data_IF_978292842967
#
_entry.id   IF_978292842967
#
_cell.length_a   1.000
_cell.length_b   1.000
_cell.length_c   1.000
_cell.angle_alpha   90.00
_cell.angle_beta   90.00
_cell.angle_gamma   90.00
#
_symmetry.space_group_name_H-M   'P 1'
#
loop_
_entity.id
_entity.type
_entity.pdbx_description
1 polymer ?
#
# COMPACT_ATOMS: atom_id res chain seq x y z
N UNK A 1 -42.91 57.46 -10.90
CA UNK A 1 -42.55 56.48 -10.73
C UNK A 1 -40.86 56.03 -10.84
N UNK A 2 -40.30 56.66 -10.10
CA UNK A 2 -39.04 56.89 -10.35
C UNK A 2 -37.77 56.42 -9.06
N UNK A 3 -38.78 55.76 -8.08
CA UNK A 3 -37.83 55.60 -6.62
C UNK A 3 -38.02 54.17 -6.57
N UNK A 4 -38.75 52.84 -7.21
CA UNK A 4 -38.47 51.43 -6.63
C UNK A 4 -37.39 50.69 -7.29
N UNK A 5 -37.22 51.58 -8.76
CA UNK A 5 -36.03 50.73 -9.36
C UNK A 5 -34.47 50.01 -8.64
N UNK A 6 -34.14 51.44 -8.19
CA UNK A 6 -32.61 51.06 -7.38
C UNK A 6 -32.75 50.21 -6.17
N UNK A 7 -34.35 50.10 -5.43
CA UNK A 7 -34.28 48.59 -4.26
C UNK A 7 -34.51 47.50 -4.78
N UNK A 8 -34.83 47.42 -6.02
CA UNK A 8 -35.01 45.86 -6.64
C UNK A 8 -33.65 45.60 -7.28
N UNK A 9 -32.79 46.49 -7.77
CA UNK A 9 -31.33 46.31 -8.00
C UNK A 9 -30.71 45.79 -6.86
N UNK A 10 -30.32 46.92 -5.84
CA UNK A 10 -30.49 46.40 -4.46
C UNK A 10 -30.40 44.94 -3.74
N UNK A 11 -31.60 44.72 -3.98
CA UNK A 11 -32.29 43.39 -3.20
C UNK A 11 -31.61 42.24 -4.55
N UNK A 12 -31.70 42.48 -5.22
CA UNK A 12 -31.27 41.17 -6.71
C UNK A 12 -29.55 41.00 -6.22
N UNK A 13 -29.21 42.04 -6.07
CA UNK A 13 -27.48 41.82 -6.42
C UNK A 13 -27.29 41.44 -4.91
N UNK A 14 -27.79 41.92 -3.51
CA UNK A 14 -27.71 41.34 -2.36
C UNK A 14 -28.36 39.62 -2.35
N UNK A 15 -29.45 39.25 -2.96
CA UNK A 15 -29.64 37.66 -2.88
C UNK A 15 -28.91 36.88 -3.71
N UNK A 16 -28.25 37.18 -5.01
CA UNK A 16 -27.23 36.95 -5.66
C UNK A 16 -25.77 36.55 -5.09
N UNK A 17 -25.44 37.86 -4.01
CA UNK A 17 -24.18 37.49 -3.47
C UNK A 17 -24.58 36.17 -2.17
N UNK A 18 -25.69 36.44 -1.58
CA UNK A 18 -25.97 35.05 -0.71
C UNK A 18 -26.04 33.62 -1.23
N UNK A 19 -26.41 34.04 -2.20
CA UNK A 19 -26.05 32.62 -3.67
C UNK A 19 -24.62 32.25 -3.40
N UNK A 20 -24.27 33.17 -3.96
CA UNK A 20 -22.82 32.69 -4.10
C UNK A 20 -21.71 32.25 -3.35
N UNK A 21 -21.86 33.22 -1.97
CA UNK A 21 -21.44 32.80 -0.84
C UNK A 21 -21.86 31.54 -0.39
N UNK A 22 -23.33 31.26 -0.64
CA UNK A 22 -24.16 29.97 -0.61
C UNK A 22 -23.25 28.92 -0.77
N UNK A 23 -23.11 29.22 -2.53
CA UNK A 23 -22.40 28.28 -2.81
C UNK A 23 -20.84 27.63 -2.88
N UNK A 24 -20.15 28.77 -2.01
CA UNK A 24 -18.93 28.67 -1.72
C UNK A 24 -18.77 27.96 -0.86
N UNK A 25 -18.90 28.13 -0.04
CA UNK A 25 -19.40 27.76 1.38
C UNK A 25 -20.13 26.07 1.31
N UNK A 26 -20.59 25.44 0.27
CA UNK A 26 -21.35 24.05 0.14
C UNK A 26 -19.84 23.75 -0.36
N UNK A 27 -19.01 24.18 -1.68
CA UNK A 27 -18.28 23.70 -1.77
C UNK A 27 -17.30 23.43 -1.42
N UNK A 28 -16.89 24.36 -0.35
CA UNK A 28 -15.40 24.70 0.43
C UNK A 28 -15.94 23.20 1.85
N UNK A 29 -17.17 23.55 2.38
CA UNK A 29 -17.15 22.22 3.31
C UNK A 29 -17.45 20.82 3.16
N UNK A 30 -17.72 20.26 1.33
CA UNK A 30 -17.91 19.38 1.06
C UNK A 30 -17.24 18.43 -0.28
N UNK A 31 -16.40 19.89 -1.05
CA UNK A 31 -15.50 19.18 -2.16
C UNK A 31 -13.95 19.49 -1.64
N UNK A 32 -13.34 18.76 -1.88
CA UNK A 32 -11.34 19.17 -1.88
C UNK A 32 -11.52 20.20 -2.92
N UNK A 33 -11.25 21.44 -3.03
CA UNK A 33 -10.98 22.35 -3.86
C UNK A 33 -9.46 22.34 -4.08
N UNK A 34 -8.40 22.22 -5.35
CA UNK A 34 -7.68 22.53 -5.59
C UNK A 34 -7.55 23.77 -6.20
N UNK A 35 -6.72 24.39 -5.86
CA UNK A 35 -6.16 25.68 -6.52
C UNK A 35 -5.35 26.11 -7.08
N UNK A 36 -3.92 25.17 -6.81
CA UNK A 36 -2.72 25.00 -7.69
C UNK A 36 -2.19 23.25 -7.95
N UNK A 37 -1.23 23.59 -8.81
CA UNK A 37 -0.94 22.89 -8.42
C UNK A 37 -0.02 22.38 -7.19
N UNK A 38 0.09 20.86 -7.33
CA UNK A 38 0.87 20.63 -5.94
C UNK A 38 2.26 20.59 -6.11
N UNK A 39 3.33 20.70 -5.29
CA UNK A 39 4.51 20.43 -5.19
C UNK A 39 4.68 19.19 -5.70
N UNK A 40 5.70 18.66 -6.50
CA UNK A 40 6.17 17.47 -5.86
C UNK A 40 7.26 17.05 -5.35
N UNK A 41 7.54 16.17 -4.34
CA UNK A 41 8.25 15.81 -3.63
C UNK A 41 9.84 16.24 -3.90
N UNK A 42 10.79 16.80 -3.45
CA UNK A 42 11.85 16.82 -3.99
C UNK A 42 12.64 16.10 -2.55
N UNK A 43 13.60 15.26 -2.77
CA UNK A 43 14.84 14.66 -2.00
C UNK A 43 15.69 15.71 -1.83
N UNK A 44 16.14 15.85 -0.82
CA UNK A 44 17.13 16.63 -0.32
C UNK A 44 18.19 15.88 0.17
N UNK A 45 18.92 14.78 -0.37
CA UNK A 45 19.64 13.73 -0.10
C UNK A 45 19.69 12.80 0.86
N UNK A 46 20.33 12.01 0.68
CA UNK A 46 20.63 10.05 1.58
C UNK A 46 20.45 9.98 3.06
N UNK A 47 19.90 9.26 3.34
CA UNK A 47 20.43 8.67 4.87
C UNK A 47 21.72 8.49 4.82
N UNK A 48 22.34 8.57 5.76
CA UNK A 48 24.01 8.00 6.18
C UNK A 48 23.26 6.92 7.63
N UNK A 49 23.19 6.07 7.19
CA UNK A 49 22.67 4.99 8.56
C UNK A 49 23.60 4.62 9.27
N UNK A 50 25.01 5.06 9.65
CA UNK A 50 26.31 5.29 10.38
C UNK A 50 26.15 6.33 11.02
N UNK A 51 25.50 7.86 10.83
CA UNK A 51 26.11 9.25 11.24
C UNK A 51 25.54 9.24 12.36
N UNK A 52 26.11 10.01 13.07
CA UNK A 52 25.63 10.25 15.05
C UNK A 52 24.47 11.38 14.31
N UNK A 53 23.80 11.51 15.26
CA UNK A 53 22.66 13.13 15.39
C UNK A 53 22.79 13.24 16.59
N UNK A 54 23.58 14.93 16.99
CA UNK A 54 23.31 15.32 18.54
C UNK A 54 21.81 15.04 18.77
N UNK A 55 21.42 15.43 20.19
CA UNK A 55 20.03 14.82 21.21
C UNK A 55 18.89 16.00 20.64
N UNK A 56 19.64 17.49 20.10
CA UNK A 56 18.54 18.50 19.05
C UNK A 56 18.07 18.20 18.05
N UNK A 57 18.97 17.34 17.31
CA UNK A 57 18.68 17.09 15.89
C UNK A 57 17.76 16.05 15.78
N UNK A 58 17.90 14.73 16.59
CA UNK A 58 17.03 13.72 17.09
C UNK A 58 15.63 14.36 17.54
N UNK A 59 15.88 15.40 18.57
CA UNK A 59 14.70 15.82 18.98
C UNK A 59 13.49 16.40 17.53
N UNK A 60 14.41 17.43 17.18
CA UNK A 60 13.76 18.09 16.26
C UNK A 60 13.18 17.29 14.92
N UNK A 61 13.71 16.14 14.57
CA UNK A 61 13.28 14.97 13.50
C UNK A 61 12.36 14.36 14.18
N UNK A 62 12.06 14.16 15.35
CA UNK A 62 10.68 13.31 16.40
C UNK A 62 9.77 14.29 16.36
N UNK A 63 9.69 15.50 16.77
CA UNK A 63 9.04 16.26 16.45
C UNK A 63 8.25 17.01 15.29
N UNK A 64 8.74 16.65 14.40
CA UNK A 64 8.23 16.45 12.51
C UNK A 64 7.86 15.82 12.75
N UNK A 65 8.13 14.09 12.80
CA UNK A 65 6.98 13.19 12.61
C UNK A 65 6.15 12.97 13.50
N UNK A 66 6.06 13.83 15.08
CA UNK A 66 4.88 13.61 15.74
C UNK A 66 3.92 14.43 14.78
N UNK A 67 4.56 15.53 14.58
CA UNK A 67 3.69 16.70 14.08
C UNK A 67 2.48 16.08 12.54
N UNK A 68 3.57 16.07 11.82
CA UNK A 68 2.85 15.29 10.36
C UNK A 68 2.16 14.37 11.01
N UNK A 69 2.02 13.69 11.24
CA UNK A 69 1.34 12.39 11.91
C UNK A 69 -0.01 12.90 12.23
N UNK A 70 0.22 13.33 13.42
CA UNK A 70 -1.17 13.62 14.08
C UNK A 70 -2.01 14.82 13.32
N UNK A 71 -1.67 15.39 12.56
CA UNK A 71 -2.51 16.68 11.53
C UNK A 71 -2.53 16.28 10.47
N UNK A 72 -2.15 14.57 9.52
CA UNK A 72 -1.85 14.49 8.33
C UNK A 72 -3.23 13.07 8.18
N UNK A 73 -2.57 12.06 8.96
CA UNK A 73 -3.33 10.42 9.10
C UNK A 73 -4.80 10.83 9.38
N UNK A 74 -6.00 10.50 8.90
CA UNK A 74 -6.76 10.24 9.17
C UNK A 74 -7.43 9.37 10.40
N UNK A 75 -6.91 8.63 10.87
CA UNK A 75 -7.07 8.38 12.26
C UNK A 75 -7.10 8.51 13.48
N UNK A 76 -6.41 9.96 13.61
CA UNK A 76 -6.68 11.01 14.41
C UNK A 76 -8.00 12.05 14.67
N UNK A 77 -8.93 11.72 13.40
CA UNK A 77 -10.19 11.84 13.66
C UNK A 77 -10.82 11.00 13.93
N UNK A 78 -10.84 9.47 14.11
CA UNK A 78 -11.03 8.50 14.88
C UNK A 78 -10.69 8.21 16.25
N UNK A 79 -10.85 6.74 16.79
CA UNK A 79 -10.16 6.35 17.77
C UNK A 79 -8.69 5.89 17.62
N UNK A 80 -7.55 6.47 18.37
CA UNK A 80 -6.59 6.44 17.90
C UNK A 80 -6.26 5.10 18.87
N UNK A 81 -5.55 3.99 18.50
CA UNK A 81 -5.42 2.52 19.28
C UNK A 81 -4.61 2.93 20.34
N UNK A 82 -4.51 2.15 21.50
CA UNK A 82 -3.43 2.04 22.57
C UNK A 82 -2.08 2.10 22.12
N UNK A 83 -1.65 1.41 21.36
CA UNK A 83 -0.66 1.14 20.69
C UNK A 83 0.22 2.29 20.12
N UNK A 84 -0.45 3.08 19.54
CA UNK A 84 0.08 4.57 19.24
C UNK A 84 0.87 5.51 20.23
N UNK A 85 -0.20 5.56 21.44
CA UNK A 85 0.04 6.07 22.52
C UNK A 85 1.74 5.73 23.51
N UNK A 86 1.72 4.21 23.35
CA UNK A 86 2.91 3.25 23.76
C UNK A 86 4.35 3.97 22.89
N UNK A 87 3.98 3.77 21.62
CA UNK A 87 4.55 4.20 20.58
C UNK A 87 5.43 5.53 20.74
N UNK A 88 4.12 6.29 20.81
CA UNK A 88 4.76 7.86 21.07
C UNK A 88 5.74 7.97 22.00
N UNK A 89 5.35 7.54 23.69
CA UNK A 89 6.32 7.92 24.74
C UNK A 89 7.44 7.27 24.63
N UNK A 90 7.53 5.77 23.75
CA UNK A 90 9.14 5.41 23.62
C UNK A 90 10.05 6.04 22.66
N UNK A 91 9.02 6.71 21.63
CA UNK A 91 10.13 7.89 20.43
C UNK A 91 10.11 9.04 21.55
N UNK A 92 9.15 9.52 22.23
CA UNK A 92 10.02 10.52 23.31
C UNK A 92 10.68 10.22 23.92
N UNK A 93 11.08 9.06 24.58
CA UNK A 93 11.68 8.98 25.56
C UNK A 93 13.40 8.81 24.10
N UNK A 94 13.66 8.37 23.35
CA UNK A 94 14.66 8.44 22.40
C UNK A 94 15.38 9.80 22.08
N UNK A 95 14.14 10.81 22.20
CA UNK A 95 14.66 12.30 22.00
C UNK A 95 15.69 12.76 23.10
N UNK A 96 15.87 11.86 24.28
CA UNK A 96 16.51 12.79 25.35
C UNK A 96 18.46 12.49 25.11
N UNK A 97 18.63 11.68 24.16
CA UNK A 97 20.16 11.39 24.18
C UNK A 97 20.23 11.21 22.21
N UNK A 98 21.47 11.39 22.21
CA UNK A 98 21.79 11.59 20.52
C UNK A 98 21.66 9.92 20.58
N UNK A 99 21.53 9.82 18.98
CA UNK A 99 21.66 8.56 18.40
C UNK A 99 22.20 8.02 17.15
N UNK A 100 22.06 6.89 16.12
CA UNK A 100 22.57 7.00 14.95
C UNK A 100 21.55 7.22 14.16
N UNK A 101 21.39 7.66 12.50
CA UNK A 101 20.15 7.39 11.93
C UNK A 101 19.37 6.29 11.70
N UNK A 102 20.71 5.33 11.94
CA UNK A 102 19.85 3.65 11.62
C UNK A 102 19.26 3.30 13.33
N UNK A 103 19.31 3.46 13.98
CA UNK A 103 18.57 3.86 15.48
C UNK A 103 17.81 4.41 15.59
N UNK A 104 17.20 6.15 14.82
CA UNK A 104 16.36 6.66 14.49
C UNK A 104 15.42 6.23 13.70
N UNK A 105 15.85 5.65 12.47
CA UNK A 105 14.72 4.71 11.97
C UNK A 105 14.43 3.82 12.24
N UNK A 106 15.31 2.80 12.80
CA UNK A 106 14.25 1.54 13.87
C UNK A 106 13.15 2.42 15.41
N UNK A 107 13.15 3.45 15.39
CA UNK A 107 12.39 4.35 16.70
C UNK A 107 11.26 4.63 15.75
N UNK A 108 11.19 5.28 14.98
CA UNK A 108 10.20 5.94 13.90
C UNK A 108 9.19 4.86 13.21
N UNK A 109 10.50 3.95 12.65
CA UNK A 109 9.35 2.76 12.15
C UNK A 109 8.46 1.99 12.93
N UNK A 110 8.94 1.79 14.32
CA UNK A 110 7.92 1.61 15.11
C UNK A 110 6.80 2.55 15.88
N UNK A 111 6.89 3.95 15.82
CA UNK A 111 5.94 4.61 16.20
C UNK A 111 4.96 4.62 14.92
N UNK A 112 5.53 4.86 13.37
CA UNK A 112 4.60 4.68 12.41
C UNK A 112 3.96 3.40 12.51
N UNK A 113 4.40 2.22 12.60
CA UNK A 113 4.13 1.09 12.67
C UNK A 113 3.14 0.71 13.28
N UNK A 114 2.32 1.43 14.65
CA UNK A 114 1.90 1.40 15.21
C UNK A 114 0.09 1.60 15.22
N UNK A 115 -0.24 2.07 14.20
CA UNK A 115 -1.65 2.24 13.66
C UNK A 115 -1.53 1.23 12.46
N UNK A 116 -1.03 0.57 12.65
CA UNK A 116 -1.17 -0.83 11.18
C UNK A 116 -1.64 -0.38 9.54
N UNK A 117 -1.06 1.03 9.01
CA UNK A 117 -1.34 1.52 8.04
C UNK A 117 -0.14 1.13 6.92
N UNK A 118 -0.25 0.07 6.27
CA UNK A 118 0.45 -0.43 5.11
C UNK A 118 1.31 0.62 4.39
N UNK A 119 -0.05 1.56 4.08
CA UNK A 119 1.03 2.93 3.48
C UNK A 119 1.50 4.09 4.23
N UNK A 120 1.61 3.86 5.51
CA UNK A 120 2.43 4.91 5.96
C UNK A 120 3.41 4.06 7.08
N UNK A 121 4.58 4.47 6.72
CA UNK A 121 6.16 3.94 6.71
C UNK A 121 6.99 4.91 6.14
N UNK A 122 8.14 4.28 6.90
CA UNK A 122 9.76 4.77 6.38
C UNK A 122 10.15 4.54 5.23
N UNK A 123 10.49 4.84 4.18
CA UNK A 123 11.39 4.29 2.77
C UNK A 123 12.53 3.39 3.92
N UNK A 124 12.68 2.23 4.23
CA UNK A 124 13.47 1.32 4.83
C UNK A 124 14.51 1.37 4.02
N UNK A 125 15.87 2.21 4.70
CA UNK A 125 17.21 2.47 3.90
C UNK A 125 18.04 0.52 4.22
N UNK A 126 17.84 -0.24 3.47
CA UNK A 126 18.44 -1.78 3.60
C UNK A 126 19.05 -2.16 2.89
N UNK A 127 20.38 -2.35 2.36
CA UNK A 127 21.31 -2.65 1.45
C UNK A 127 21.76 -4.13 1.23
N UNK A 128 21.75 -5.00 1.66
CA UNK A 128 21.90 -6.18 2.71
C UNK A 128 20.86 -7.24 2.63
N UNK A 129 21.19 -8.43 2.24
CA UNK A 129 19.64 -9.13 2.35
C UNK A 129 20.46 -10.67 2.27
N UNK A 130 19.75 -11.26 3.65
CA UNK A 130 20.22 -12.91 3.49
C UNK A 130 20.21 -13.40 2.18
N UNK A 131 21.07 -14.29 1.29
CA UNK A 131 20.40 -15.41 0.37
C UNK A 131 19.52 -16.66 0.72
N UNK A 132 18.64 -16.51 0.58
CA UNK A 132 18.15 -17.45 1.52
C UNK A 132 16.35 -17.22 0.76
N UNK A 133 15.62 -17.91 0.49
CA UNK A 133 14.23 -18.07 0.46
C UNK A 133 13.16 -18.95 1.47
N UNK A 134 12.53 -18.12 1.89
CA UNK A 134 11.62 -18.63 3.01
C UNK A 134 10.17 -18.41 2.72
N UNK A 135 9.24 -18.66 3.47
CA UNK A 135 7.78 -18.50 3.51
C UNK A 135 7.10 -19.21 4.79
N UNK A 136 6.42 -17.73 5.29
CA UNK A 136 5.58 -17.88 6.59
C UNK A 136 4.22 -18.79 6.43
N UNK A 137 4.37 -19.61 7.29
CA UNK A 137 3.12 -20.03 7.07
C UNK A 137 2.27 -21.07 8.57
N UNK A 138 1.07 -20.59 9.18
CA UNK A 138 0.86 -21.23 10.16
C UNK A 138 1.72 -21.11 11.15
N UNK A 139 2.40 -19.56 11.60
CA UNK A 139 3.33 -19.41 12.60
C UNK A 139 4.95 -19.99 12.30
N UNK A 140 4.95 -20.77 11.12
CA UNK A 140 6.26 -21.26 11.25
C UNK A 140 7.03 -20.55 9.57
N UNK A 141 8.47 -20.50 9.67
CA UNK A 141 9.43 -20.04 8.66
C UNK A 141 9.57 -21.24 7.57
N UNK A 142 9.18 -21.55 6.86
CA UNK A 142 9.98 -22.90 6.23
C UNK A 142 10.73 -22.46 5.33
N UNK A 143 11.76 -23.02 4.83
CA UNK A 143 12.34 -23.24 3.97
C UNK A 143 12.10 -23.29 2.92
N UNK A 144 12.53 -22.62 1.43
CA UNK A 144 12.07 -22.83 0.38
C UNK A 144 13.00 -23.72 -0.49
N UNK A 145 12.88 -24.66 -1.43
CA UNK A 145 14.03 -25.50 -2.67
C UNK A 145 14.40 -24.61 -3.19
N UNK A 146 15.00 -24.62 -4.26
CA UNK A 146 15.58 -23.91 -5.54
C UNK A 146 14.37 -23.88 -6.33
N UNK A 147 13.20 -24.71 -6.48
CA UNK A 147 12.00 -24.41 -7.56
C UNK A 147 11.09 -23.59 -6.45
N UNK A 148 11.55 -23.24 -5.54
CA UNK A 148 10.44 -22.00 -4.82
C UNK A 148 9.29 -22.84 -4.01
N UNK A 149 9.49 -24.25 -3.72
CA UNK A 149 8.97 -25.26 -3.14
C UNK A 149 9.07 -25.12 -1.66
N UNK A 150 7.96 -25.45 -0.82
CA UNK A 150 8.07 -25.40 0.36
C UNK A 150 9.12 -26.58 0.62
N UNK A 151 9.90 -26.98 1.58
CA UNK A 151 10.00 -28.18 2.17
C UNK A 151 9.77 -28.17 4.08
N UNK A 152 10.11 -29.53 4.30
CA UNK A 152 9.52 -29.77 6.03
C UNK A 152 10.30 -28.98 6.65
N UNK A 153 11.52 -28.12 6.48
CA UNK A 153 12.32 -27.32 7.11
C UNK A 153 12.01 -26.17 7.68
N UNK A 154 11.72 -25.96 9.36
CA UNK A 154 11.31 -25.19 9.74
C UNK A 154 12.76 -24.31 10.44
N UNK A 155 13.17 -22.65 10.09
CA UNK A 155 14.08 -22.04 10.93
C UNK A 155 13.60 -21.63 12.48
N UNK A 156 14.31 -21.89 13.18
CA UNK A 156 14.60 -22.14 14.26
C UNK A 156 15.62 -20.48 15.39
N UNK A 157 16.15 -20.91 14.28
CA UNK A 157 17.14 -19.55 14.79
C UNK A 157 17.77 -18.95 13.42
N UNK A 158 18.86 -18.03 13.85
CA UNK A 158 19.21 -17.10 12.82
C UNK A 158 20.28 -16.28 14.01
N UNK A 159 21.68 -17.12 14.04
CA UNK A 159 23.08 -16.53 14.88
C UNK A 159 22.75 -17.16 16.21
N UNK A 160 22.50 -16.81 17.03
CA UNK A 160 22.31 -17.45 18.73
C UNK A 160 20.89 -17.05 18.71
N UNK A 161 20.32 -15.92 18.21
CA UNK A 161 18.77 -15.27 18.37
C UNK A 161 17.67 -16.86 17.89
N UNK A 162 16.97 -16.64 18.49
CA UNK A 162 15.70 -17.43 18.40
C UNK A 162 14.54 -16.81 17.39
N UNK A 163 14.51 -17.56 16.56
CA UNK A 163 13.54 -16.69 15.39
C UNK A 163 12.14 -15.84 16.18
N UNK A 164 11.52 -16.82 16.96
CA UNK A 164 10.22 -16.12 17.29
C UNK A 164 10.96 -14.53 18.05
N UNK A 165 11.82 -14.30 18.62
CA UNK A 165 12.04 -12.91 18.97
C UNK A 165 12.59 -12.14 18.04
N UNK A 166 12.98 -12.42 16.47
CA UNK A 166 12.98 -11.30 15.63
C UNK A 166 11.99 -11.45 14.80
N UNK A 167 10.58 -11.78 14.81
CA UNK A 167 9.26 -12.24 13.95
C UNK A 167 8.65 -11.58 14.93
N UNK A 168 8.95 -11.44 16.36
CA UNK A 168 8.25 -10.06 17.60
C UNK A 168 8.89 -8.82 16.72
N UNK A 169 9.90 -8.66 17.00
CA UNK A 169 10.55 -7.35 16.77
C UNK A 169 10.41 -6.49 14.91
N UNK A 170 10.06 -8.22 13.75
CA UNK A 170 9.42 -7.70 13.13
C UNK A 170 7.90 -6.73 13.36
N UNK A 171 7.08 -7.32 13.74
CA UNK A 171 5.98 -7.26 14.29
C UNK A 171 6.02 -6.00 14.31
N UNK A 172 6.73 -5.52 15.57
CA UNK A 172 6.53 -4.10 16.04
C UNK A 172 7.10 -2.79 15.47
N UNK A 173 8.10 -3.65 14.38
CA UNK A 173 7.95 -2.23 13.47
C UNK A 173 8.11 -1.84 11.97
N UNK A 174 7.10 -3.26 11.53
CA UNK A 174 6.83 -2.81 10.10
C UNK A 174 5.21 -2.67 10.13
N UNK A 175 4.42 -1.72 9.50
CA UNK A 175 3.26 -1.98 10.12
C UNK A 175 2.33 -3.07 8.45
N UNK A 176 1.50 -3.81 9.98
CA UNK A 176 0.80 -4.79 8.85
C UNK A 176 -1.02 -4.86 8.95
N UNK A 177 -1.71 -4.53 8.05
CA UNK A 177 -3.05 -4.55 7.99
C UNK A 177 -3.81 -5.65 7.76
N UNK A 178 -3.25 -6.67 7.58
CA UNK A 178 -3.74 -8.13 8.06
C UNK A 178 -2.46 -9.09 8.17
N UNK A 179 -2.83 -10.54 8.70
CA UNK A 179 -1.97 -12.13 8.79
C UNK A 179 -1.47 -12.14 6.73
N UNK A 180 -1.69 -11.98 5.93
CA UNK A 180 -1.13 -11.84 4.95
C UNK A 180 0.35 -10.51 4.96
N UNK A 181 -0.10 -9.47 5.02
CA UNK A 181 1.32 -8.38 5.35
C UNK A 181 2.27 -8.54 6.40
N UNK A 182 1.83 -9.21 7.57
CA UNK A 182 2.45 -9.85 8.54
C UNK A 182 3.29 -10.96 7.95
N UNK A 183 3.22 -12.01 6.91
CA UNK A 183 3.89 -12.76 6.80
C UNK A 183 4.76 -12.53 5.74
N UNK A 184 4.19 -11.34 4.76
CA UNK A 184 5.39 -10.65 3.85
C UNK A 184 6.13 -10.05 4.77
N UNK A 185 5.79 -9.02 5.89
CA UNK A 185 6.78 -8.16 5.88
C UNK A 185 7.82 -9.32 7.17
N UNK A 186 7.41 -10.29 7.60
CA UNK A 186 8.59 -11.32 8.48
C UNK A 186 9.49 -12.02 7.17
N UNK A 187 8.83 -12.41 6.34
CA UNK A 187 9.39 -13.11 5.11
C UNK A 187 11.12 -12.03 4.32
N UNK A 188 10.34 -10.67 4.10
CA UNK A 188 11.15 -9.84 4.06
C UNK A 188 12.18 -8.92 4.80
N UNK A 189 11.98 -8.92 6.02
CA UNK A 189 12.57 -7.87 7.08
C UNK A 189 12.97 -8.82 7.30
N UNK A 190 13.33 -10.08 8.11
CA UNK A 190 13.82 -11.05 8.62
C UNK A 190 15.62 -11.52 7.13
N UNK A 191 15.40 -11.27 6.02
CA UNK A 191 16.56 -11.41 5.54
C UNK A 191 17.14 -10.00 5.58
N UNK A 192 17.03 -9.03 6.17
CA UNK A 192 17.19 -7.22 6.23
C UNK A 192 18.72 -7.73 6.81
N UNK A 193 19.92 -7.03 7.19
CA UNK A 193 21.38 -7.34 7.75
C UNK A 193 20.84 -5.99 8.48
N UNK A 194 20.34 -5.06 8.43
CA UNK A 194 19.89 -3.96 9.83
C UNK A 194 18.86 -4.04 10.97
N UNK A 195 18.26 -5.10 9.90
CA UNK A 195 16.99 -5.89 11.11
C UNK A 195 17.97 -6.68 12.20
N UNK A 196 18.24 -7.63 11.65
CA UNK A 196 18.84 -8.71 12.58
C UNK A 196 20.40 -8.28 13.30
N UNK A 197 20.86 -6.77 12.97
CA UNK A 197 21.79 -6.18 13.60
C UNK A 197 21.00 -5.85 14.92
N UNK A 198 19.98 -4.96 14.45
CA UNK A 198 19.00 -4.21 15.77
C UNK A 198 18.30 -5.39 16.65
N UNK A 199 18.10 -6.96 16.05
CA UNK A 199 18.08 -7.54 17.43
C UNK A 199 18.95 -8.49 18.14
N UNK A 200 20.40 -8.05 17.56
CA UNK A 200 21.75 -8.54 17.97
C UNK A 200 22.03 -10.00 17.51
N UNK A 201 21.93 -10.23 16.37
CA UNK A 201 22.62 -11.12 15.55
C UNK A 201 24.07 -10.19 15.02
N UNK A 202 25.05 -10.94 15.34
CA UNK A 202 26.30 -10.93 14.84
C UNK A 202 26.22 -10.80 13.25
N UNK A 203 26.40 -9.44 12.54
CA UNK A 203 26.30 -9.62 10.69
C UNK A 203 27.80 -9.55 10.52
N UNK A 204 28.90 -9.65 11.56
CA UNK A 204 29.86 -9.07 10.96
C UNK A 204 30.80 -10.66 9.97
N UNK A 205 29.89 -11.51 9.82
CA UNK A 205 30.26 -12.91 9.25
C UNK A 205 29.22 -13.36 8.65
N UNK A 206 29.09 -14.12 7.84
CA UNK A 206 28.03 -15.76 7.53
C UNK A 206 27.49 -16.03 8.54
N UNK A 207 25.64 -15.80 8.11
CA UNK A 207 25.28 -16.14 9.15
C UNK A 207 24.69 -17.66 9.46
N UNK A 208 24.97 -18.11 10.17
CA UNK A 208 24.25 -19.00 10.83
C UNK A 208 23.33 -19.37 11.44
N UNK A 209 21.94 -20.63 10.09
CA UNK A 209 20.41 -20.05 9.80
C UNK A 209 20.33 -21.93 10.69
N UNK A 210 19.77 -22.01 11.18
CA UNK A 210 19.50 -23.60 12.29
C UNK A 210 18.38 -23.68 11.27
N UNK A 211 17.82 -24.75 11.14
CA UNK A 211 16.78 -25.42 10.69
C UNK A 211 16.52 -26.79 11.23
N UNK A 212 15.33 -26.93 11.32
CA UNK A 212 14.58 -28.01 12.20
C UNK A 212 13.65 -28.78 11.41
N UNK A 213 13.53 -30.47 11.21
CA UNK A 213 12.56 -31.10 10.38
C UNK A 213 11.66 -31.70 11.69
N UNK A 214 12.24 -31.37 12.98
CA UNK A 214 11.20 -31.87 14.06
C UNK A 214 12.05 -33.27 14.56
N UNK A 215 13.27 -33.70 14.06
CA UNK A 215 13.62 -34.91 13.94
C UNK A 215 15.64 -34.28 14.60
N UNK A 216 15.71 -34.06 13.34
CA UNK A 216 17.16 -32.72 13.35
C UNK A 216 17.57 -32.06 13.28
N UNK A 217 18.29 -31.31 13.85
CA UNK A 217 18.92 -29.69 13.18
C UNK A 217 19.43 -29.95 12.17
N UNK A 218 19.58 -29.06 11.54
CA UNK A 218 20.96 -28.93 10.43
C UNK A 218 21.14 -27.04 10.36
N UNK A 219 22.47 -26.98 10.40
CA UNK A 219 23.37 -25.58 10.20
C UNK A 219 23.51 -25.46 8.56
N UNK A 220 22.68 -24.12 8.34
CA UNK A 220 22.87 -23.73 6.92
C UNK A 220 24.08 -22.42 7.31
N UNK A 221 24.83 -22.20 6.52
CA UNK A 221 25.67 -20.69 6.24
C UNK A 221 25.15 -19.71 5.41
N UNK A 222 24.75 -19.30 5.20
CA UNK A 222 23.98 -17.86 4.36
C UNK A 222 24.88 -16.64 4.76
N UNK A 223 25.52 -16.23 3.13
CA UNK A 223 25.83 -14.87 2.95
C UNK A 223 24.48 -14.00 2.84
N UNK A 224 25.44 -12.90 2.28
CA UNK A 224 24.63 -11.69 2.49
C UNK A 224 24.86 -11.22 0.84
N UNK A 225 24.06 -11.07 0.37
CA UNK A 225 23.52 -10.46 -1.24
C UNK A 225 23.68 -8.78 -1.14
N UNK A 226 23.71 -8.27 -2.21
CA UNK A 226 22.92 -6.67 -2.46
C UNK A 226 21.43 -6.86 -2.61
N UNK A 227 20.93 -5.68 -2.45
CA UNK A 227 19.90 -5.14 -2.65
C UNK A 227 19.41 -4.99 -3.90
N UNK A 228 20.43 -5.18 -4.99
CA UNK A 228 19.96 -5.08 -6.33
C UNK A 228 19.59 -6.36 -7.09
N UNK A 229 20.60 -7.15 -6.45
CA UNK A 229 20.85 -8.78 -6.72
C UNK A 229 18.95 -9.47 -6.06
N UNK A 230 19.01 -9.19 -5.20
CA UNK A 230 17.24 -9.44 -4.32
C UNK A 230 15.99 -8.86 -5.32
N UNK A 231 16.12 -8.04 -5.65
CA UNK A 231 15.02 -7.53 -6.89
C UNK A 231 14.56 -7.43 -8.00
N UNK A 232 14.21 -8.69 -8.16
CA UNK A 232 13.28 -8.55 -10.16
C UNK A 232 12.30 -8.16 -10.40
N UNK A 233 11.20 -6.77 -10.06
CA UNK A 233 10.20 -7.26 -10.63
C UNK A 233 9.51 -6.62 -11.70
N UNK A 234 8.34 -7.77 -12.36
CA UNK A 234 8.08 -7.05 -13.76
C UNK A 234 6.81 -6.42 -13.62
N UNK A 235 7.28 -5.05 -13.71
CA UNK A 235 6.35 -4.09 -13.88
C UNK A 235 5.44 -3.87 -15.59
N UNK A 236 6.07 -4.48 -15.93
CA UNK A 236 5.38 -3.93 -17.74
C UNK A 236 4.04 -4.37 -17.38
N UNK A 237 3.38 -3.42 -18.58
CA UNK A 237 1.92 -2.74 -19.11
C UNK A 237 2.41 -3.80 -20.82
N UNK A 238 1.11 -4.75 -20.88
CA UNK A 238 1.24 -5.20 -21.72
C UNK A 238 -0.12 -5.95 -22.16
N UNK A 239 -0.57 -6.20 -22.91
CA UNK A 239 -1.81 -7.09 -23.50
C UNK A 239 -1.71 -8.52 -24.79
N UNK A 240 -1.56 -9.43 -25.12
CA UNK A 240 -1.88 -10.45 -26.10
C UNK A 240 -2.78 -11.41 -25.67
N UNK A 241 -3.34 -12.10 -26.89
CA UNK A 241 -4.37 -13.18 -26.81
C UNK A 241 -3.27 -14.56 -26.35
N UNK A 242 -3.74 -15.44 -25.40
CA UNK A 242 -3.59 -16.86 -25.08
C UNK A 242 -4.61 -17.64 -25.27
N UNK A 243 -4.01 -18.97 -25.24
CA UNK A 243 -4.89 -20.24 -25.44
C UNK A 243 -5.82 -20.23 -26.74
N UNK A 244 -5.63 -19.14 -27.56
CA UNK A 244 -6.50 -19.07 -28.60
C UNK A 244 -7.16 -17.88 -28.70
N UNK A 245 -8.04 -17.70 -27.49
CA UNK A 245 -9.59 -16.72 -27.16
C UNK A 245 -9.27 -16.07 -25.99
N UNK A 246 -8.62 -16.15 -25.25
CA UNK A 246 -8.55 -15.75 -23.32
C UNK A 246 -7.59 -14.17 -24.12
N UNK A 247 -8.07 -12.98 -23.73
CA UNK A 247 -7.20 -11.86 -23.48
C UNK A 247 -6.36 -11.75 -22.13
N UNK A 248 -5.65 -11.86 -22.20
CA UNK A 248 -4.41 -11.61 -21.49
C UNK A 248 -3.90 -10.31 -20.89
N UNK A 249 -4.14 -9.17 -19.93
CA UNK A 249 -3.89 -8.02 -19.91
C UNK A 249 -3.03 -8.04 -18.43
N UNK A 250 -1.53 -7.64 -18.96
CA UNK A 250 -0.40 -7.45 -17.91
C UNK A 250 -0.70 -5.83 -17.16
N UNK A 251 -1.04 -5.81 -15.98
CA UNK A 251 -0.99 -4.46 -15.30
C UNK A 251 -0.03 -4.49 -14.30
N UNK A 252 1.56 -4.45 -14.54
CA UNK A 252 2.35 -4.99 -13.26
C UNK A 252 2.64 -3.38 -12.52
N UNK A 253 2.00 -1.92 -13.09
CA UNK A 253 1.69 -1.01 -12.12
C UNK A 253 1.03 -0.15 -12.63
N UNK A 254 -0.20 0.49 -11.48
CA UNK A 254 -0.86 1.43 -12.22
C UNK A 254 -0.53 2.85 -12.91
N UNK A 255 -0.15 2.94 -14.07
CA UNK A 255 0.18 4.13 -14.59
C UNK A 255 -0.27 4.45 -15.81
N UNK A 256 -0.69 5.70 -15.78
CA UNK A 256 -1.59 5.94 -17.21
C UNK A 256 -0.22 6.73 -17.98
N UNK A 257 0.15 5.69 -19.19
CA UNK A 257 1.42 5.99 -19.87
C UNK A 257 0.85 5.77 -21.40
N UNK A 258 1.30 6.14 -22.46
CA UNK A 258 1.57 5.31 -23.98
C UNK A 258 1.07 3.68 -23.99
N UNK A 259 1.64 2.98 -23.12
CA UNK A 259 1.51 1.52 -23.00
C UNK A 259 0.17 1.24 -22.58
N UNK A 260 -0.43 1.70 -21.60
CA UNK A 260 -1.76 1.20 -20.94
C UNK A 260 -2.67 1.89 -22.34
N UNK A 261 -2.96 3.27 -22.64
CA UNK A 261 -3.64 3.15 -24.00
C UNK A 261 -3.62 2.30 -25.02
N UNK A 262 -2.56 1.63 -25.74
CA UNK A 262 -1.93 1.15 -26.36
C UNK A 262 -2.96 -0.49 -26.05
N UNK A 263 -2.63 -0.68 -24.85
CA UNK A 263 -3.80 -2.08 -24.04
C UNK A 263 -5.11 -2.00 -24.16
N UNK A 264 -5.76 -0.78 -24.03
CA UNK A 264 -7.22 0.07 -24.12
C UNK A 264 -7.28 -0.04 -25.88
N UNK A 265 -6.85 0.15 -26.89
CA UNK A 265 -6.71 -0.25 -27.91
C UNK A 265 -7.07 -1.37 -28.35
N UNK A 266 -5.70 -2.31 -27.63
CA UNK A 266 -6.32 -3.85 -27.73
C UNK A 266 -7.20 -4.61 -27.59
N UNK A 267 -7.86 -3.77 -26.42
CA UNK A 267 -9.13 -4.42 -25.69
C UNK A 267 -10.35 -4.07 -26.84
N UNK A 268 -10.32 -2.74 -27.56
CA UNK A 268 -11.33 -2.61 -28.15
C UNK A 268 -11.07 -3.69 -28.91
N UNK A 269 -10.11 -4.07 -30.10
CA UNK A 269 -9.80 -4.93 -31.20
C UNK A 269 -10.17 -6.29 -30.70
N UNK A 270 -10.02 -6.62 -29.22
CA UNK A 270 -10.02 -8.34 -28.99
C UNK A 270 -11.96 -8.03 -28.46
N UNK A 271 -12.39 -7.01 -28.47
CA UNK A 271 -13.71 -7.16 -28.40
C UNK A 271 -14.52 -7.30 -29.57
N UNK A 272 -14.15 -6.75 -30.91
CA UNK A 272 -14.60 -6.78 -31.99
C UNK A 272 -14.07 -7.85 -32.78
N UNK A 273 -13.18 -8.61 -32.77
CA UNK A 273 -12.76 -10.11 -32.62
C UNK A 273 -13.21 -11.41 -32.18
N UNK A 274 -14.59 -10.69 -31.10
CA UNK A 274 -15.28 -11.70 -30.56
C UNK A 274 -14.88 -11.82 -29.26
N UNK A 275 -13.69 -11.92 -28.71
CA UNK A 275 -13.25 -12.53 -27.33
C UNK A 275 -14.12 -12.24 -26.48
N UNK A 276 -14.21 -13.58 -25.14
CA UNK A 276 -15.24 -13.25 -24.13
C UNK A 276 -14.60 -12.93 -23.21
N UNK A 277 -13.69 -13.89 -22.64
CA UNK A 277 -12.79 -14.23 -21.75
C UNK A 277 -11.62 -13.21 -21.39
N UNK A 278 -11.42 -12.72 -20.60
CA UNK A 278 -10.74 -11.68 -20.21
C UNK A 278 -9.65 -11.61 -18.90
N UNK A 279 -8.70 -11.66 -18.60
CA UNK A 279 -7.46 -11.88 -17.19
C UNK A 279 -6.73 -10.48 -17.26
N UNK A 280 -7.11 -10.14 -16.29
CA UNK A 280 -6.29 -9.24 -15.95
C UNK A 280 -5.63 -9.13 -14.77
N UNK A 281 -4.21 -9.31 -15.21
CA UNK A 281 -2.89 -9.41 -14.09
C UNK A 281 -2.41 -8.91 -13.09
N UNK A 282 -2.60 -8.48 -11.99
CA UNK A 282 -1.88 -7.62 -11.40
C UNK A 282 -1.29 -8.44 -9.79
N UNK A 283 -0.85 -9.76 -10.45
CA UNK A 283 0.24 -9.66 -9.14
C UNK A 283 1.34 -9.27 -9.41
N UNK A 284 2.22 -9.10 -8.39
CA UNK A 284 3.40 -8.20 -7.63
C UNK A 284 2.87 -6.40 -8.26
N UNK A 285 1.88 -6.27 -8.12
CA UNK A 285 1.67 -4.89 -8.60
C UNK A 285 1.56 -4.02 -7.34
N UNK A 286 2.23 -2.91 -7.39
CA UNK A 286 2.68 -2.41 -5.99
C UNK A 286 1.07 -1.60 -6.07
N UNK A 287 0.82 -1.14 -7.07
CA UNK A 287 -0.07 0.15 -7.25
C UNK A 287 -0.26 1.36 -7.82
N UNK A 288 -0.94 2.65 -7.53
CA UNK A 288 -0.48 3.73 -8.13
C UNK A 288 -1.58 4.32 -8.50
N UNK A 289 -2.00 5.08 -9.59
CA UNK A 289 -3.34 5.74 -10.25
C UNK A 289 -4.17 4.83 -10.35
N UNK A 290 -5.24 4.59 -9.47
CA UNK A 290 -6.36 4.30 -9.91
C UNK A 290 -6.95 4.72 -10.94
N UNK A 291 -7.08 5.46 -11.60
CA UNK A 291 -7.83 6.12 -12.87
C UNK A 291 -7.51 4.89 -13.92
N UNK A 292 -6.03 4.38 -13.55
CA UNK A 292 -5.35 3.40 -14.76
C UNK A 292 -6.33 1.83 -14.78
N UNK A 293 -7.28 1.65 -13.66
CA UNK A 293 -7.87 0.37 -13.30
C UNK A 293 -9.07 1.09 -13.83
N UNK A 294 -10.17 2.02 -13.53
CA UNK A 294 -11.04 2.53 -14.40
C UNK A 294 -10.61 2.65 -15.61
N UNK A 295 -9.79 3.29 -16.20
CA UNK A 295 -9.92 3.01 -17.83
C UNK A 295 -9.90 1.59 -18.44
N UNK A 296 -9.00 0.55 -17.64
CA UNK A 296 -9.34 -0.73 -18.34
C UNK A 296 -11.23 -1.80 -17.92
N UNK A 297 -11.70 -1.18 -17.02
CA UNK A 297 -13.24 -1.37 -16.77
C UNK A 297 -13.86 -1.06 -18.11
N UNK A 298 -13.44 0.36 -17.77
CA UNK A 298 -14.38 1.43 -19.02
C UNK A 298 -14.30 0.32 -20.16
N UNK A 299 -13.13 0.11 -20.94
CA UNK A 299 -12.64 -0.46 -22.08
C UNK A 299 -13.26 -1.81 -21.87
N UNK A 300 -13.53 -2.69 -20.88
CA UNK A 300 -14.68 -3.67 -21.13
C UNK A 300 -16.24 -3.38 -21.01
N UNK A 301 -16.89 -2.04 -21.20
CA UNK A 301 -17.73 -1.13 -20.40
C UNK A 301 -18.62 -1.76 -19.46
N UNK A 302 -17.34 -1.82 -18.17
CA UNK A 302 -17.92 -2.19 -17.16
C UNK A 302 -17.71 -0.80 -15.96
N UNK A 303 -17.90 -0.74 -14.76
CA UNK A 303 -17.74 0.12 -13.80
C UNK A 303 -17.66 -0.20 -12.55
N UNK A 304 -17.08 0.21 -11.68
CA UNK A 304 -16.57 -0.31 -10.54
C UNK A 304 -17.92 0.59 -9.88
N UNK A 305 -17.82 0.01 -8.39
CA UNK A 305 -18.74 0.96 -7.74
C UNK A 305 -18.07 2.21 -6.87
N UNK A 306 -18.05 2.73 -6.09
CA UNK A 306 -17.46 4.11 -5.41
C UNK A 306 -16.91 3.63 -4.25
N UNK A 307 -16.02 4.02 -4.04
CA UNK A 307 -15.52 4.23 -2.15
C UNK A 307 -15.65 5.22 -1.95
N UNK A 308 -16.16 5.09 -0.46
CA UNK A 308 -16.11 6.28 0.65
C UNK A 308 -14.87 6.42 0.82
N UNK A 309 -15.57 6.78 2.81
CA UNK A 309 -14.28 7.20 3.61
C UNK A 309 -14.07 8.66 3.78
N UNK A 310 -12.81 9.06 3.95
CA UNK A 310 -12.49 10.52 4.59
C UNK A 310 -11.55 11.18 3.45
N UNK A 311 -11.18 12.03 3.38
CA UNK A 311 -10.40 12.89 3.06
C UNK A 311 -9.76 14.18 4.51
N UNK A 312 -8.48 13.43 4.68
CA UNK A 312 -8.15 14.80 5.97
C UNK A 312 -7.21 16.10 5.11
N UNK A 313 -7.52 17.28 5.57
CA UNK A 313 -6.99 18.29 5.04
C UNK A 313 -5.66 18.81 6.16
N UNK A 314 -4.50 18.70 5.44
CA UNK A 314 -3.35 19.12 6.75
C UNK A 314 -1.91 20.22 5.69
N UNK A 315 -0.93 20.97 6.39
CA UNK A 315 -0.65 21.64 5.54
C UNK A 315 0.57 20.48 4.58
N UNK A 316 0.88 19.59 4.88
CA UNK A 316 1.28 18.38 3.99
C UNK A 316 0.95 18.42 2.69
N UNK A 317 -0.47 17.96 2.96
CA UNK A 317 -1.81 17.81 1.96
C UNK A 317 -2.00 19.07 1.08
N UNK A 318 -1.96 20.45 1.85
CA UNK A 318 -2.39 21.08 0.97
C UNK A 318 -1.35 21.52 -0.24
N UNK A 319 0.54 21.49 0.39
CA UNK A 319 1.68 21.55 -0.39
C UNK A 319 1.78 20.77 -1.61
N UNK A 320 1.36 19.36 -1.32
CA UNK A 320 1.61 18.25 -2.16
C UNK A 320 0.40 18.43 -3.40
N UNK A 321 -0.82 18.17 -3.01
CA UNK A 321 -1.94 18.29 -3.73
C UNK A 321 -2.68 19.76 -4.44
N UNK A 322 -2.10 20.86 -4.12
CA UNK A 322 -2.62 22.05 -3.95
C UNK A 322 -4.08 22.71 -3.43
N UNK A 323 -4.87 21.91 -2.10
CA UNK A 323 -5.58 22.01 -1.73
C UNK A 323 -5.92 23.46 -1.57
N UNK A 324 -7.07 23.75 -1.62
CA UNK A 324 -7.19 25.47 -0.68
C UNK A 324 -7.67 25.36 0.82
N UNK A 325 -7.42 23.95 1.30
CA UNK A 325 -7.97 23.85 2.67
C UNK A 325 -6.74 23.12 3.44
N UNK A 326 -6.20 23.42 4.61
CA UNK A 326 -5.17 23.02 5.06
C UNK A 326 -5.33 22.51 6.72
N UNK A 327 -6.38 22.21 6.94
CA UNK A 327 -7.39 21.44 8.09
C UNK A 327 -8.48 21.16 7.96
N UNK A 328 -8.95 20.18 8.66
CA UNK A 328 -10.56 19.58 8.52
C UNK A 328 -10.37 18.46 7.68
N UNK A 329 -11.71 18.01 7.76
CA UNK A 329 -11.53 16.62 6.52
C UNK A 329 -13.06 17.07 5.80
N UNK A 330 -13.16 16.09 4.92
CA UNK A 330 -14.50 15.97 4.06
C UNK A 330 -14.79 14.47 4.54
N UNK A 331 -15.76 14.10 4.29
CA UNK A 331 -16.43 12.38 3.88
C UNK A 331 -17.08 12.21 2.36
N UNK A 332 -16.92 10.83 2.21
CA UNK A 332 -17.50 10.22 1.05
C UNK A 332 -18.22 8.78 1.26
N UNK A 333 -19.51 9.05 0.57
CA UNK A 333 -20.10 7.54 1.01
C UNK A 333 -19.81 6.92 -0.14
N UNK A 334 -19.77 5.48 0.74
CA UNK A 334 -19.63 4.45 -0.23
C UNK A 334 -21.17 3.91 -1.01
N UNK A 335 -20.82 3.52 -2.36
CA UNK A 335 -22.03 2.94 -3.18
C UNK A 335 -21.01 2.40 -4.06
N UNK A 336 -22.43 0.71 -3.97
CA UNK A 336 -22.08 -0.40 -5.08
C UNK A 336 -22.76 -0.21 -6.25
N UNK A 337 -22.90 1.14 -6.70
CA UNK A 337 -23.52 1.28 -8.37
C UNK A 337 -22.22 0.87 -9.19
N UNK A 338 -21.88 -0.69 -9.49
CA UNK A 338 -21.44 -1.09 -10.23
C UNK A 338 -21.96 -1.51 -11.88
N UNK A 339 -21.54 -1.43 -12.43
CA UNK A 339 -22.13 -1.82 -14.17
C UNK A 339 -21.24 -2.91 -14.40
N UNK A 340 -21.92 -3.98 -15.02
CA UNK A 340 -21.27 -5.36 -15.37
C UNK A 340 -21.95 -5.33 -17.32
N UNK A 341 -21.13 -6.02 -17.77
CA UNK A 341 -21.01 -6.35 -18.97
C UNK A 341 -21.33 -7.68 -19.06
N UNK A 342 -22.25 -8.78 -19.17
CA UNK A 342 -22.55 -9.68 -19.42
C UNK A 342 -22.19 -10.64 -20.55
N UNK A 343 -21.76 -10.05 -21.40
CA UNK A 343 -20.85 -10.51 -22.80
C UNK A 343 -19.57 -10.67 -22.53
N UNK A 344 -19.07 -10.27 -21.13
CA UNK A 344 -17.46 -10.72 -20.82
C UNK A 344 -17.31 -11.51 -20.04
N UNK A 345 -16.83 -12.63 -19.25
CA UNK A 345 -15.87 -13.19 -18.09
C UNK A 345 -14.95 -11.93 -17.72
N UNK A 346 -14.67 -11.64 -16.77
CA UNK A 346 -13.43 -11.14 -16.48
C UNK A 346 -13.35 -11.82 -14.94
N UNK A 347 -11.41 -12.10 -15.24
CA UNK A 347 -10.77 -12.21 -14.35
C UNK A 347 -9.36 -11.58 -13.67
N UNK A 348 -9.45 -11.76 -12.87
CA UNK A 348 -8.30 -10.29 -12.02
C UNK A 348 -7.56 -11.58 -11.14
N UNK A 349 -6.13 -11.52 -11.84
CA UNK A 349 -5.15 -12.52 -10.93
C UNK A 349 -4.64 -11.49 -10.01
N UNK A 350 -4.38 -12.11 -8.53
CA UNK A 350 -3.84 -11.63 -7.48
C UNK A 350 -3.02 -12.07 -6.72
N UNK A 351 -2.31 -11.69 -5.52
CA UNK A 351 -1.28 -12.37 -5.13
C UNK A 351 -0.77 -11.38 -3.86
N UNK A 352 -0.20 -12.10 -2.96
CA UNK A 352 0.07 -11.43 -1.76
C UNK A 352 0.85 -9.70 -1.95
N UNK A 353 1.40 -9.50 -3.05
CA UNK A 353 2.05 -8.71 -3.73
C UNK A 353 0.82 -7.61 -4.26
N UNK A 354 0.12 -7.96 -5.11
CA UNK A 354 -1.22 -6.70 -5.26
C UNK A 354 -1.64 -6.05 -4.14
N UNK A 355 -1.16 -4.64 -4.98
CA UNK A 355 -1.53 -3.59 -3.43
C UNK A 355 -1.72 -2.11 -3.89
N UNK A 356 -2.64 -1.59 -3.12
CA UNK A 356 -3.34 0.00 -2.96
C UNK A 356 -4.05 -0.19 -4.29
N UNK A 357 -3.95 0.71 -5.48
CA UNK A 357 -5.02 0.91 -6.67
C UNK A 357 -4.74 -0.71 -7.19
N UNK A 358 -4.10 -1.39 -6.81
CA UNK A 358 -3.97 -3.05 -7.42
C UNK A 358 -5.31 -3.62 -7.13
N UNK A 359 -5.07 -3.75 -5.98
CA UNK A 359 -5.90 -4.14 -4.63
C UNK A 359 -7.59 -3.31 -5.20
N UNK A 360 -7.55 -2.49 -5.23
CA UNK A 360 -8.87 -1.56 -5.07
C UNK A 360 -9.82 -1.82 -6.80
N UNK A 361 -8.91 -2.42 -7.93
CA UNK A 361 -9.43 -3.34 -8.93
C UNK A 361 -10.24 -4.74 -8.71
N UNK A 362 -9.43 -5.27 -7.79
CA UNK A 362 -10.08 -6.74 -7.16
C UNK A 362 -11.40 -6.20 -6.13
N UNK A 363 -11.22 -5.35 -5.80
CA UNK A 363 -12.27 -5.31 -4.63
C UNK A 363 -13.24 -4.38 -5.80
N UNK A 364 -13.00 -4.01 -6.36
CA UNK A 364 -14.36 -3.26 -7.65
C UNK A 364 -14.93 -4.32 -8.13
N UNK A 365 -14.14 -5.40 -8.83
CA UNK A 365 -14.62 -6.27 -9.44
C UNK A 365 -15.17 -7.66 -8.78
N UNK A 366 -15.06 -7.72 -7.23
CA UNK A 366 -15.81 -8.75 -6.27
C UNK A 366 -17.15 -7.87 -6.15
N UNK A 367 -17.05 -6.32 -5.58
CA UNK A 367 -17.69 -6.40 -4.32
C UNK A 367 -19.49 -5.84 -5.97
N UNK A 368 -18.62 -5.35 -6.68
CA UNK A 368 -19.84 -5.02 -8.42
C UNK A 368 -20.12 -6.33 -8.71
N UNK A 369 -19.57 -7.52 -8.53
CA UNK A 369 -19.91 -8.76 -8.65
C UNK A 369 -19.99 -8.99 -10.57
N UNK A 370 -18.55 -8.40 -11.29
CA UNK A 370 -18.20 -8.26 -12.38
C UNK A 370 -17.06 -9.12 -13.13
N UNK A 371 -16.56 -10.06 -11.94
CA UNK A 371 -15.77 -11.04 -12.91
C UNK A 371 -15.68 -11.61 -11.19
N UNK A 372 -14.33 -12.61 -11.39
CA UNK A 372 -13.86 -13.68 -10.20
C UNK A 372 -12.35 -13.26 -10.25
N UNK A 373 -12.36 -13.05 -8.84
CA UNK A 373 -10.63 -13.29 -8.20
C UNK A 373 -9.96 -14.65 -8.54
N UNK A 374 -9.02 -14.45 -8.68
CA UNK A 374 -8.04 -15.54 -8.57
C UNK A 374 -7.11 -15.34 -8.27
N UNK A 375 -6.01 -16.86 -7.47
CA UNK A 375 -4.97 -16.29 -6.64
C UNK A 375 -4.66 -16.31 -4.90
N UNK A 376 -4.21 -15.60 -4.82
CA UNK A 376 -4.25 -15.41 -3.58
C UNK A 376 -4.45 -14.31 -2.48
N UNK A 377 -4.68 -13.82 -1.39
CA UNK A 377 -5.34 -12.47 -0.31
C UNK A 377 -4.03 -11.29 -0.94
N UNK A 378 -4.44 -10.19 -1.02
CA UNK A 378 -3.67 -9.26 -0.74
C UNK A 378 -3.12 -8.66 0.72
N UNK A 379 -2.03 -8.45 0.90
CA UNK A 379 -1.34 -7.82 1.82
C UNK A 379 -1.89 -6.82 2.25
N UNK A 380 -2.63 -6.03 0.74
CA UNK A 380 -3.72 -4.60 1.36
C UNK A 380 -4.72 -4.93 1.44
N UNK A 381 -5.49 -4.36 2.99
CA UNK A 381 -7.41 -4.77 2.99
C UNK A 381 -8.18 -3.93 2.04
N UNK A 382 -9.06 -4.42 1.95
CA UNK A 382 -10.13 -4.07 0.54
C UNK A 382 -10.66 -2.08 0.93
N UNK A 383 -10.76 -2.06 2.83
CA UNK A 383 -10.79 -0.74 3.16
C UNK A 383 -9.50 -0.37 3.60
N UNK A 384 -9.00 0.34 3.58
CA UNK A 384 -7.79 0.59 3.85
C UNK A 384 -7.48 2.73 3.78
N UNK A 385 -6.43 2.70 4.86
CA UNK A 385 -5.39 4.16 4.67
C UNK A 385 -5.06 4.15 3.33
N UNK A 386 -4.64 5.39 2.70
CA UNK A 386 -4.03 5.49 1.22
C UNK A 386 -3.70 7.16 0.83
N UNK A 387 -3.76 7.24 -0.29
CA UNK A 387 -3.37 8.39 -1.18
C UNK A 387 -2.69 8.99 -0.33
N UNK A 388 -0.82 8.69 -0.34
CA UNK A 388 0.46 9.27 0.22
C UNK A 388 1.11 10.27 0.20
N UNK A 389 1.23 11.15 1.50
CA UNK A 389 1.90 12.29 0.82
C UNK A 389 3.38 11.68 1.59
N UNK A 390 4.27 12.27 0.91
CA UNK A 390 5.63 11.80 1.23
C UNK A 390 6.26 12.88 1.88
N UNK A 391 7.43 13.04 2.91
CA UNK A 391 8.04 13.93 3.99
C UNK A 391 9.76 13.25 4.29
N UNK A 392 10.43 14.15 4.32
CA UNK A 392 11.94 13.91 4.39
C UNK A 392 12.32 14.80 5.94
N UNK A 393 13.00 13.92 6.86
CA UNK A 393 13.31 14.69 8.08
C UNK A 393 14.35 15.29 7.82
N UNK A 394 14.88 16.62 8.63
CA UNK A 394 15.73 17.53 8.52
C UNK A 394 17.11 16.88 8.32
N UNK A 395 17.63 16.32 9.54
CA UNK A 395 18.71 16.28 9.97
C UNK A 395 19.02 14.59 9.82
N UNK A 396 18.25 13.63 10.20
CA UNK A 396 18.46 12.35 9.74
C UNK A 396 18.35 12.30 7.96
N UNK A 397 17.80 12.82 7.92
CA UNK A 397 17.11 12.38 6.03
C UNK A 397 16.30 11.56 5.68
N UNK A 398 15.99 10.61 7.03
CA UNK A 398 15.18 9.76 6.74
C UNK A 398 13.77 10.55 5.72
N UNK A 399 13.28 9.49 4.88
CA UNK A 399 12.12 10.13 3.88
C UNK A 399 11.35 8.78 4.27
N UNK A 400 9.96 8.98 4.32
CA UNK A 400 8.44 8.27 4.68
C UNK A 400 7.66 8.77 3.56
N UNK A 401 6.37 7.89 3.73
CA UNK A 401 4.81 8.23 3.10
C UNK A 401 3.79 8.32 4.44
N UNK A 402 3.13 8.83 4.56
CA UNK A 402 1.85 8.80 5.08
C UNK A 402 0.44 8.87 4.71
N UNK A 403 -0.51 8.11 5.16
CA UNK A 403 -1.80 8.52 4.63
C UNK A 403 -2.56 9.67 4.77
N UNK A 404 -3.23 10.13 3.69
CA UNK A 404 -4.25 11.46 4.00
C UNK A 404 -5.49 10.74 3.70
N UNK A 405 -6.04 10.53 3.18
CA UNK A 405 -7.46 9.46 2.92
C UNK A 405 -7.11 7.93 3.58
N UNK A 406 -9.13 7.83 4.05
CA UNK A 406 -9.53 6.71 4.23
C UNK A 406 -10.21 6.33 3.19
N UNK A 407 -10.34 4.86 2.77
CA UNK A 407 -11.01 4.33 2.11
C UNK A 407 -11.63 3.52 2.42
N UNK A 408 -12.94 3.18 2.18
CA UNK A 408 -13.77 2.01 2.72
C UNK A 408 -14.93 1.63 1.36
N UNK A 409 -14.90 0.49 1.33
CA UNK A 409 -15.01 -0.20 -0.17
C UNK A 409 -16.56 0.12 -0.31
N UNK A 410 -16.78 -0.44 -2.18
CA UNK A 410 -18.12 0.01 -2.52
C UNK A 410 -19.04 -0.98 -1.54
N UNK A 411 -19.10 -2.00 -1.29
CA UNK A 411 -20.03 -2.65 -0.45
C UNK A 411 -19.86 -2.72 1.42
N UNK A 412 -20.34 -1.44 1.56
CA UNK A 412 -20.29 -1.10 3.00
C UNK A 412 -20.46 -2.29 4.02
N UNK A 413 -21.26 -3.23 3.81
CA UNK A 413 -21.68 -4.97 5.14
C UNK A 413 -20.16 -5.28 4.87
N UNK A 414 -19.23 -5.09 4.03
CA UNK A 414 -17.95 -5.95 3.80
C UNK A 414 -16.73 -5.16 4.57
N UNK A 415 -16.87 -4.18 4.99
CA UNK A 415 -16.27 -3.56 5.73
C UNK A 415 -15.20 -3.37 5.85
N UNK A 416 -15.66 -4.23 7.69
CA UNK A 416 -14.88 -5.45 8.16
C UNK A 416 -13.70 -6.32 7.65
N UNK A 417 -14.33 -7.10 6.71
CA UNK A 417 -12.98 -7.87 5.91
C UNK A 417 -11.68 -7.38 6.09
N UNK A 418 -10.44 -8.10 6.33
CA UNK A 418 -9.62 -7.66 6.68
C UNK A 418 -8.84 -7.77 5.07
N UNK A 419 -9.29 -9.03 4.29
CA UNK A 419 -8.78 -9.82 3.23
C UNK A 419 -9.32 -9.54 2.17
N UNK A 420 -9.96 -9.47 0.77
CA UNK A 420 -10.12 -9.82 -0.31
C UNK A 420 -9.88 -11.56 -0.72
N UNK A 421 -11.01 -12.40 0.00
CA UNK A 421 -11.12 -13.97 -0.33
C UNK A 421 -11.10 -14.35 -1.93
N UNK A 422 -10.06 -14.51 -2.48
CA UNK A 422 -10.36 -14.96 -4.03
C UNK A 422 -11.84 -16.39 -4.39
N UNK A 423 -12.64 -16.02 -5.76
CA UNK A 423 -13.01 -17.00 -5.74
C UNK A 423 -12.37 -18.33 -6.29
N UNK A 424 -11.43 -18.29 -6.57
CA UNK A 424 -10.51 -19.49 -6.76
C UNK A 424 -9.25 -19.16 -6.15
N UNK A 425 -8.93 -19.79 -4.91
CA UNK A 425 -7.68 -20.22 -4.04
C UNK A 425 -6.83 -20.73 -5.05
N UNK A 426 -5.47 -20.32 -5.33
CA UNK A 426 -4.06 -20.98 -6.11
C UNK A 426 -2.89 -21.39 -4.46
N UNK A 427 -2.81 -22.43 -4.04
CA UNK A 427 -1.87 -22.96 -3.39
C UNK A 427 -0.50 -22.39 -3.85
N UNK A 428 -0.10 -22.16 -2.52
CA UNK A 428 1.70 -21.67 -2.48
C UNK A 428 2.67 -22.94 -3.38
N UNK A 429 3.40 -22.15 -4.64
CA UNK A 429 4.08 -22.90 -5.21
C UNK A 429 3.21 -23.44 -6.99
N UNK A 430 1.77 -23.10 -6.79
CA UNK A 430 1.55 -23.31 -7.64
C UNK A 430 1.18 -22.18 -8.91
N UNK A 431 1.34 -22.43 -10.17
CA UNK A 431 1.23 -21.04 -11.11
C UNK A 431 -0.46 -20.38 -11.11
N UNK A 432 -0.48 -19.10 -10.53
CA UNK A 432 -2.49 -18.23 -11.00
C UNK A 432 -2.34 -18.70 -12.03
N UNK A 433 -1.65 -18.30 -13.19
CA UNK A 433 -1.90 -17.83 -14.71
C UNK A 433 -3.04 -19.38 -15.19
N UNK A 434 -1.97 -20.15 -15.26
CA UNK A 434 -2.23 -21.79 -15.46
C UNK A 434 -3.48 -22.12 -14.78
N UNK A 435 -3.48 -21.86 -13.50
CA UNK A 435 -4.65 -22.11 -12.97
C UNK A 435 -6.39 -21.46 -13.14
N UNK A 436 -6.11 -20.16 -14.01
CA UNK A 436 -6.51 -19.54 -14.42
C UNK A 436 -7.26 -20.11 -15.87
N UNK A 437 -6.66 -20.33 -16.37
CA UNK A 437 -6.49 -20.92 -18.23
C UNK A 437 -7.60 -22.29 -17.84
N UNK A 438 -7.07 -23.14 -16.48
CA UNK A 438 -7.59 -24.17 -16.23
C UNK A 438 -8.98 -23.97 -16.48
N UNK A 439 -9.22 -23.03 -15.95
CA UNK A 439 -10.77 -23.19 -14.56
C UNK A 439 -11.94 -22.28 -16.33
N UNK A 440 -11.26 -21.35 -16.87
CA UNK A 440 -11.85 -20.75 -18.18
C UNK A 440 -12.18 -22.30 -19.23
N UNK A 441 -11.52 -22.85 -19.53
CA UNK A 441 -11.68 -24.34 -20.42
C UNK A 441 -12.17 -25.44 -20.00
N UNK A 442 -12.93 -25.41 -18.48
CA UNK A 442 -13.51 -26.22 -17.80
C UNK A 442 -15.36 -25.73 -18.49
#
# INVERSE_FOLDING_TARGET
MKKRIPKIIGVVGFSLIILVVGIFAYLYFNHAIIISEGKEFKNQGSPIIKSQLSKDEVKEDIDYIIDIMENTHPIFLEDVPESYYIAKNELLTASNQGVTVGELQYKVSRYLSSINDGHTALWWEENMFLDIDWKYLDGNLYLLDSNKKLTDKVVTKIGDIEIGKIIESIRAHFPAENYVAEAKNIERFLKGKLVLENVGVDCAKDILVTLSNGEEDKILEVEFISGSEYRSVNNGIYSKVIDKNIAYIRLGTCEINSTLKSVIENIEKYKSEGIKDYIIDVIDNPGGDSNACSMLLEALNMKGGAYGGMLRFSPLAQDQRGYLRKSGHIEYKSNNNAVKNNDINLYILTNENTFSSAQMLAVWVSDGNLGKIVGRPSSNMPSNYGDVLKFQMKNSKLIGQISHKKFIRPDIGKDKEQILEPDIYVEYGDDILERAIDYINK
#
